data_IF_651891089639
#
_entry.id   IF_651891089639
#
_cell.length_a   1.000
_cell.length_b   1.000
_cell.length_c   1.000
_cell.angle_alpha   90.00
_cell.angle_beta   90.00
_cell.angle_gamma   90.00
#
_symmetry.space_group_name_H-M   'P 1'
#
loop_
_entity.id
_entity.type
_entity.pdbx_description
1 polymer ?
#
# COMPACT_ATOMS: atom_id res chain seq x y z
N UNK A 1 13.13 27.63 22.54
CA UNK A 1 12.82 25.54 23.22
C UNK A 1 12.83 25.04 22.28
N UNK A 2 13.26 23.97 22.28
CA UNK A 2 13.18 23.05 20.72
C UNK A 2 11.83 22.09 21.52
N UNK A 3 10.66 22.06 21.03
CA UNK A 3 9.74 21.70 20.97
C UNK A 3 9.80 20.10 21.06
N UNK A 4 10.71 19.55 20.50
CA UNK A 4 11.29 18.41 20.12
C UNK A 4 12.02 17.72 21.59
N UNK A 5 11.66 16.62 21.82
CA UNK A 5 11.76 15.58 23.02
C UNK A 5 12.48 14.39 22.35
N UNK A 6 13.94 14.47 21.73
CA UNK A 6 14.21 12.97 21.12
C UNK A 6 13.78 11.77 21.91
N UNK A 7 13.67 11.82 23.15
CA UNK A 7 13.43 10.72 24.26
C UNK A 7 12.06 9.73 24.24
N UNK A 8 11.12 10.98 22.86
CA UNK A 8 10.11 10.59 22.84
C UNK A 8 9.94 9.47 21.24
N UNK A 9 10.86 9.08 20.58
CA UNK A 9 11.11 8.64 19.60
C UNK A 9 11.26 6.88 19.30
N UNK A 10 10.39 6.31 19.16
CA UNK A 10 10.32 4.85 18.85
C UNK A 10 11.70 4.66 18.48
N UNK A 11 12.59 3.69 19.17
CA UNK A 11 13.68 3.33 18.60
C UNK A 11 13.73 2.63 17.29
N UNK A 12 15.13 2.83 16.84
CA UNK A 12 15.24 2.61 15.34
C UNK A 12 15.32 1.01 15.78
N UNK A 13 14.67 -0.01 14.39
CA UNK A 13 14.83 -1.15 14.41
C UNK A 13 16.39 -1.70 14.21
N UNK A 14 16.98 -2.59 14.46
CA UNK A 14 18.33 -3.37 14.59
C UNK A 14 19.00 -2.65 13.26
N UNK A 15 20.64 -2.61 13.43
CA UNK A 15 21.19 -2.08 11.73
C UNK A 15 21.12 -3.80 11.02
N UNK A 16 20.70 -3.23 9.74
CA UNK A 16 21.01 -4.56 8.92
C UNK A 16 21.69 -4.89 7.98
N UNK A 17 22.28 -3.15 7.46
CA UNK A 17 23.56 -3.27 6.62
C UNK A 17 25.02 -2.94 7.46
N UNK A 18 25.98 -3.80 7.56
CA UNK A 18 26.64 -4.22 8.42
C UNK A 18 28.21 -4.22 7.77
N UNK A 19 28.21 -3.71 6.44
CA UNK A 19 29.53 -3.43 6.12
C UNK A 19 29.92 -2.01 6.61
N UNK A 20 31.13 -1.92 6.64
CA UNK A 20 32.19 -0.45 7.04
C UNK A 20 31.88 0.46 6.06
N UNK A 21 31.69 -0.02 4.79
CA UNK A 21 31.93 0.76 3.26
C UNK A 21 30.55 0.99 3.07
N UNK A 22 30.05 2.23 2.57
CA UNK A 22 29.03 2.33 1.80
C UNK A 22 28.60 1.73 0.32
N UNK A 23 27.45 1.50 -0.03
CA UNK A 23 26.89 1.08 -1.07
C UNK A 23 25.69 1.50 -1.92
N UNK A 24 26.10 2.18 -3.40
CA UNK A 24 25.13 2.71 -4.18
C UNK A 24 24.46 1.69 -4.57
N UNK A 25 23.02 1.63 -3.92
CA UNK A 25 22.42 0.64 -4.39
C UNK A 25 20.86 1.35 -4.29
N UNK A 26 20.59 2.74 -4.12
CA UNK A 26 19.25 3.40 -4.96
C UNK A 26 18.85 3.30 -6.02
N UNK A 27 17.65 3.33 -6.47
CA UNK A 27 17.30 3.64 -7.76
C UNK A 27 15.82 4.29 -8.15
N UNK A 28 15.28 4.40 -9.30
CA UNK A 28 14.11 5.32 -8.96
C UNK A 28 13.50 4.95 -10.25
N UNK A 29 11.96 4.77 -9.73
CA UNK A 29 10.97 4.28 -10.72
C UNK A 29 9.89 5.55 -10.92
N UNK A 30 9.98 5.82 -12.44
CA UNK A 30 9.32 6.98 -12.79
C UNK A 30 8.04 6.51 -13.13
N UNK A 31 7.03 7.83 -12.72
CA UNK A 31 5.74 7.75 -12.37
C UNK A 31 5.24 7.47 -13.83
N UNK A 32 5.32 7.66 -14.88
CA UNK A 32 4.56 7.53 -16.24
C UNK A 32 5.09 6.12 -16.78
N UNK A 33 6.01 5.67 -16.18
CA UNK A 33 6.55 4.15 -16.82
C UNK A 33 5.22 3.56 -16.68
N UNK A 34 4.95 2.39 -17.83
CA UNK A 34 3.99 1.59 -18.21
C UNK A 34 3.25 0.68 -16.73
N UNK A 35 2.00 0.46 -16.43
CA UNK A 35 2.13 -0.62 -15.84
C UNK A 35 2.83 -1.86 -16.04
N UNK A 36 3.18 -2.99 -14.52
CA UNK A 36 3.45 -4.00 -14.73
C UNK A 36 2.80 -4.93 -15.10
N UNK A 37 1.98 -4.35 -14.87
CA UNK A 37 0.50 -5.77 -15.12
C UNK A 37 -0.70 -4.82 -15.52
N UNK A 38 -1.39 -5.38 -16.60
CA UNK A 38 -2.41 -4.94 -16.98
C UNK A 38 -3.71 -5.70 -17.78
N UNK A 39 -4.83 -5.80 -16.30
CA UNK A 39 -6.09 -6.57 -16.26
C UNK A 39 -7.05 -5.77 -17.48
N UNK A 40 -6.92 -5.30 -18.42
CA UNK A 40 -7.81 -4.64 -19.99
C UNK A 40 -8.09 -3.69 -19.80
N UNK A 41 -7.03 -2.68 -19.21
CA UNK A 41 -7.46 -1.39 -18.93
C UNK A 41 -8.23 -1.45 -17.39
N UNK A 42 -9.09 -2.48 -16.71
CA UNK A 42 -9.76 -2.74 -15.46
C UNK A 42 -9.31 -2.16 -14.85
N UNK A 43 -7.58 -3.12 -14.27
CA UNK A 43 -7.11 -3.09 -13.35
C UNK A 43 -5.60 -2.80 -13.83
N UNK A 44 -4.46 -1.95 -13.20
CA UNK A 44 -3.34 -1.69 -13.55
C UNK A 44 -2.57 -1.80 -12.35
N UNK A 45 -1.50 -2.31 -12.26
CA UNK A 45 -0.61 -2.82 -11.20
C UNK A 45 0.19 -1.86 -11.54
N UNK A 46 1.17 -1.00 -10.92
CA UNK A 46 2.56 -0.83 -11.33
C UNK A 46 3.31 -1.04 -10.08
N UNK A 47 4.28 -1.90 -10.09
CA UNK A 47 5.01 -2.42 -8.85
C UNK A 47 6.52 -1.81 -8.35
N UNK A 48 5.72 -0.69 -7.52
CA UNK A 48 7.06 0.89 -7.14
C UNK A 48 8.40 -0.20 -6.37
N UNK A 49 8.23 -1.35 -5.69
CA UNK A 49 9.05 -1.89 -5.55
C UNK A 49 8.83 -2.96 -4.62
N UNK A 50 9.18 -4.15 -5.28
CA UNK A 50 8.65 -5.35 -5.08
C UNK A 50 9.26 -6.49 -3.60
N UNK A 51 8.73 -6.84 -3.04
CA UNK A 51 9.48 -7.60 -1.54
C UNK A 51 11.17 -8.61 -1.95
N UNK A 52 11.02 -8.95 -3.60
CA UNK A 52 12.68 -9.18 -3.36
C UNK A 52 13.46 -8.19 -3.68
N UNK A 53 13.08 -7.29 -4.28
CA UNK A 53 14.13 -5.96 -4.40
C UNK A 53 13.97 -5.05 -3.00
N UNK A 54 13.11 -5.34 -1.69
CA UNK A 54 13.02 -4.69 -0.69
C UNK A 54 13.40 -5.54 0.07
N UNK A 55 14.41 -6.83 -0.08
CA UNK A 55 14.84 -8.23 0.61
C UNK A 55 13.86 -8.48 1.95
N UNK A 56 12.40 -8.10 1.70
CA UNK A 56 11.59 -8.91 2.28
C UNK A 56 10.83 -7.40 3.51
N UNK A 57 11.40 -6.12 3.16
CA UNK A 57 11.05 -5.04 4.64
C UNK A 57 9.22 -4.67 3.81
N UNK A 58 9.08 -4.54 2.30
CA UNK A 58 7.76 -4.21 2.19
C UNK A 58 7.53 -4.52 0.96
N UNK A 59 6.25 -4.74 0.28
CA UNK A 59 5.74 -4.26 -1.10
C UNK A 59 4.71 -3.10 -1.24
N UNK A 60 5.30 -2.35 -2.19
CA UNK A 60 5.09 -1.30 -2.62
C UNK A 60 4.37 -1.06 -4.09
N UNK A 61 2.91 -0.41 -4.06
CA UNK A 61 2.52 -0.85 -5.56
C UNK A 61 1.52 0.53 -5.25
N UNK A 62 1.50 0.96 -6.88
CA UNK A 62 0.39 1.91 -7.26
C UNK A 62 -0.33 0.86 -7.88
N UNK A 63 -1.95 1.22 -7.92
CA UNK A 63 -3.09 0.71 -8.00
C UNK A 63 -4.23 1.48 -9.13
N UNK A 64 -3.98 1.42 -10.42
CA UNK A 64 -4.92 2.03 -11.07
C UNK A 64 -6.15 1.47 -11.12
N UNK A 65 -7.42 1.45 -10.56
CA UNK A 65 -8.76 0.64 -10.43
C UNK A 65 -9.94 1.48 -11.13
N UNK A 66 -9.78 1.35 -12.71
CA UNK A 66 -11.67 1.73 -13.22
C UNK A 66 -12.89 1.98 -12.44
N UNK A 67 -13.84 2.16 -12.77
CA UNK A 67 -14.78 2.58 -12.28
C UNK A 67 -15.57 1.01 -12.56
N UNK A 68 -15.00 0.14 -13.27
CA UNK A 68 -15.85 -0.98 -13.52
C UNK A 68 -14.92 -2.09 -13.15
N UNK A 69 -13.46 -1.98 -12.88
CA UNK A 69 -12.68 -2.69 -12.46
C UNK A 69 -13.38 -3.58 -10.70
N UNK A 70 -12.72 -4.57 -10.47
CA UNK A 70 -12.65 -5.51 -9.55
C UNK A 70 -11.53 -5.15 -8.36
N UNK A 71 -11.67 -5.69 -7.04
CA UNK A 71 -10.65 -5.76 -6.25
C UNK A 71 -10.35 -6.92 -5.84
N UNK A 72 -10.00 -7.64 -5.05
CA UNK A 72 -9.43 -8.77 -4.05
C UNK A 72 -10.80 -8.55 -3.19
N UNK A 73 -11.80 -9.69 -3.04
CA UNK A 73 -12.76 -9.96 -2.08
C UNK A 73 -12.16 -9.50 -0.55
N UNK A 74 -12.92 -9.69 0.39
CA UNK A 74 -12.20 -9.87 1.44
C UNK A 74 -11.39 -11.01 2.32
N UNK A 75 -10.28 -10.57 2.69
CA UNK A 75 -9.29 -11.65 3.12
C UNK A 75 -8.46 -11.03 4.32
N UNK A 76 -7.50 -12.30 4.48
CA UNK A 76 -6.76 -12.01 5.00
C UNK A 76 -5.02 -12.04 5.25
N UNK A 77 -4.27 -11.37 6.08
CA UNK A 77 -2.61 -11.46 6.02
C UNK A 77 -2.15 -12.07 7.53
N UNK A 78 -1.38 -12.85 7.55
CA UNK A 78 -1.07 -14.00 8.69
C UNK A 78 0.71 -13.11 8.90
N UNK A 79 1.04 -13.14 7.93
CA UNK A 79 2.26 -12.85 7.60
C UNK A 79 3.09 -11.29 7.63
N UNK A 80 1.60 -10.26 7.30
CA UNK A 80 2.09 -9.08 7.04
C UNK A 80 1.16 -7.90 7.36
N UNK A 81 1.73 -6.81 6.97
CA UNK A 81 0.46 -6.05 7.62
C UNK A 81 0.48 -4.85 6.24
N UNK A 82 -0.81 -4.89 5.87
CA UNK A 82 -1.17 -4.34 4.54
C UNK A 82 -1.20 -2.37 4.25
N UNK A 83 -1.55 -1.70 3.82
CA UNK A 83 -1.48 -0.32 4.32
C UNK A 83 -2.46 -0.10 3.00
N UNK A 84 -3.34 0.61 2.53
CA UNK A 84 -3.93 1.58 1.23
C UNK A 84 -3.61 3.15 2.05
N UNK A 85 -3.56 4.01 0.38
CA UNK A 85 -3.05 5.14 0.76
C UNK A 85 -4.28 6.11 -0.65
N UNK A 86 -5.08 6.87 -0.71
CA UNK A 86 -5.93 7.22 -1.79
C UNK A 86 -5.17 8.27 -2.56
N UNK A 87 -4.60 7.66 -3.75
CA UNK A 87 -4.04 8.75 -4.36
C UNK A 87 -5.03 10.14 -5.20
N UNK A 88 -5.66 9.23 -5.64
CA UNK A 88 -6.79 10.09 -5.69
C UNK A 88 -8.42 9.67 -6.17
N UNK A 89 -9.58 9.67 -6.57
CA UNK A 89 -10.68 9.28 -6.84
C UNK A 89 -11.60 8.93 -5.42
N UNK A 90 -12.22 8.03 -5.57
CA UNK A 90 -13.08 7.17 -4.35
C UNK A 90 -13.09 5.80 -4.53
N UNK A 91 -12.59 5.14 -3.45
CA UNK A 91 -12.37 3.44 -3.54
C UNK A 91 -12.60 3.19 -2.28
N UNK A 92 -13.69 1.99 -2.11
CA UNK A 92 -14.44 1.20 -1.14
C UNK A 92 -13.65 0.28 -0.60
N UNK A 93 -12.84 0.73 0.54
CA UNK A 93 -12.16 -0.06 1.58
C UNK A 93 -12.96 -1.28 2.77
N UNK A 94 -12.41 -2.12 2.81
CA UNK A 94 -13.07 -2.77 3.92
C UNK A 94 -12.58 -2.48 5.29
N UNK A 95 -12.66 -2.22 6.40
CA UNK A 95 -12.06 -2.30 7.69
C UNK A 95 -11.88 -3.84 7.95
N UNK A 96 -12.80 -4.76 7.85
CA UNK A 96 -13.07 -5.86 8.55
C UNK A 96 -13.90 -6.11 9.03
N UNK A 97 -15.19 -4.36 9.45
CA UNK A 97 -16.15 -5.18 9.72
C UNK A 97 -17.51 -4.30 8.41
N UNK A 98 -16.96 -3.31 7.82
CA UNK A 98 -17.38 -2.92 7.06
C UNK A 98 -17.42 -2.37 5.79
N UNK A 99 -17.74 -1.62 4.92
CA UNK A 99 -17.47 -1.32 3.67
C UNK A 99 -17.58 0.18 3.60
N UNK A 100 -16.50 1.32 4.12
CA UNK A 100 -16.14 2.60 3.76
C UNK A 100 -16.00 3.41 2.52
N UNK A 101 -16.48 4.20 2.06
CA UNK A 101 -15.71 5.03 1.04
C UNK A 101 -14.56 5.87 1.98
N UNK A 102 -13.39 5.39 0.79
CA UNK A 102 -12.10 6.09 0.41
C UNK A 102 -12.17 7.05 -0.29
N UNK A 103 -11.59 8.39 0.05
CA UNK A 103 -11.33 9.38 -0.73
C UNK A 103 -9.72 10.01 -0.70
N UNK A 104 -9.68 10.74 -1.63
CA UNK A 104 -8.01 11.26 -1.65
C UNK A 104 -7.47 11.78 -0.28
N UNK A 105 -6.70 11.08 -0.01
CA UNK A 105 -5.83 11.43 1.42
C UNK A 105 -6.11 10.15 2.61
N UNK A 106 -7.20 9.56 2.25
CA UNK A 106 -7.82 8.74 3.08
C UNK A 106 -6.73 7.48 3.42
N UNK A 107 -5.96 7.09 4.75
CA UNK A 107 -5.84 5.74 4.56
C UNK A 107 -5.98 4.72 5.55
N UNK A 108 -5.89 3.70 5.08
CA UNK A 108 -6.34 2.42 5.89
C UNK A 108 -5.33 1.49 5.91
N UNK A 109 -4.90 1.25 7.56
CA UNK A 109 -4.00 0.41 8.12
C UNK A 109 -4.81 -0.90 8.46
N UNK A 110 -4.26 -2.00 7.84
CA UNK A 110 -4.53 -3.45 7.90
C UNK A 110 -3.81 -4.35 8.98
N UNK A 111 -3.13 -4.21 10.38
CA UNK A 111 -2.45 -5.02 10.66
C UNK A 111 -2.23 -6.98 10.54
N UNK A 112 -1.31 -7.54 10.34
CA UNK A 112 -1.30 -8.81 10.58
C UNK A 112 -2.88 -9.20 11.46
N UNK A 113 -3.71 -10.11 10.47
CA UNK A 113 -4.50 -10.76 11.72
C UNK A 113 -5.38 -12.19 10.80
N UNK A 114 -5.45 -13.21 11.68
CA UNK A 114 -6.20 -13.99 11.31
C UNK A 114 -7.77 -13.81 11.00
N UNK A 115 -8.63 -13.33 11.44
CA UNK A 115 -10.12 -12.81 11.29
C UNK A 115 -10.12 -11.34 10.86
N UNK A 116 -9.46 -10.20 10.77
CA UNK A 116 -9.62 -9.12 9.81
C UNK A 116 -9.64 -9.06 8.54
N UNK A 117 -10.79 -9.03 7.67
CA UNK A 117 -10.40 -8.77 6.38
C UNK A 117 -10.16 -7.69 5.64
N UNK A 118 -8.96 -7.35 4.75
CA UNK A 118 -8.64 -6.44 4.10
C UNK A 118 -9.62 -6.37 2.63
N UNK A 119 -10.11 -5.65 2.19
CA UNK A 119 -10.45 -5.72 0.42
C UNK A 119 -10.45 -4.20 0.14
N UNK A 120 -10.23 -3.65 -0.96
CA UNK A 120 -10.37 -2.99 -1.88
C UNK A 120 -11.36 -2.44 -2.93
N UNK A 121 -11.75 -2.13 -3.72
CA UNK A 121 -12.70 -1.88 -4.70
C UNK A 121 -13.00 -0.44 -5.63
N UNK A 122 -13.27 -0.51 -6.53
CA UNK A 122 -14.15 1.14 -7.12
C UNK A 122 -15.65 1.42 -6.32
N UNK A 123 -15.69 2.41 -6.37
CA UNK A 123 -16.46 3.24 -5.85
C UNK A 123 -18.01 2.98 -7.04
N UNK A 124 -18.87 1.56 -6.84
CA UNK A 124 -19.95 2.27 -7.78
C UNK A 124 -20.57 3.18 -8.01
N UNK A 125 -20.39 3.96 -9.25
CA UNK A 125 -21.75 5.06 -9.51
C UNK A 125 -23.31 4.58 -8.65
N UNK A 126 -23.84 5.20 -8.31
CA UNK A 126 -25.32 4.56 -8.07
C UNK A 126 -26.18 5.32 -9.62
N UNK A 127 -26.92 4.17 -10.06
CA UNK A 127 -27.47 4.04 -11.13
C UNK A 127 -28.47 5.61 -10.57
N UNK A 128 -28.81 6.50 -11.31
CA UNK A 128 -29.78 7.87 -11.17
C UNK A 128 -31.14 7.10 -11.51
#
# INVERSE_FOLDING_TARGET
>A
MSFWDPRNVPPYPPARYTKDEPEVSAWLKRGDEPPDYDSFGLVKYHYLANQQQTNGDYGLYRVDISPQGGGPGPHFHRAMSEAFFVLSGTVRLYDGNDWRDGNQGDFLYVPPAGSTASAMRPMRRRRC
#
